data_IF_786940629366
#
_entry.id   IF_786940629366
#
_cell.length_a   1.000
_cell.length_b   1.000
_cell.length_c   1.000
_cell.angle_alpha   90.00
_cell.angle_beta   90.00
_cell.angle_gamma   90.00
#
_symmetry.space_group_name_H-M   'P 1'
#
loop_
_entity.id
_entity.type
_entity.pdbx_description
1 polymer ?
#
# COMPACT_ATOMS: atom_id res chain seq x y z
N UNK A 1 -32.55 -24.93 -13.32
CA UNK A 1 -31.89 -23.37 -13.45
C UNK A 1 -30.27 -23.72 -13.79
N UNK A 2 -29.48 -24.05 -14.77
CA UNK A 2 -28.22 -23.53 -15.73
C UNK A 2 -27.22 -23.46 -14.26
N UNK A 3 -26.80 -23.34 -13.63
CA UNK A 3 -25.53 -23.28 -12.99
C UNK A 3 -24.44 -22.49 -13.54
N UNK A 4 -24.77 -21.56 -14.31
CA UNK A 4 -23.77 -20.56 -15.05
C UNK A 4 -22.51 -20.06 -14.11
N UNK A 5 -21.58 -20.43 -13.53
CA UNK A 5 -20.81 -19.50 -13.03
C UNK A 5 -19.63 -18.66 -13.54
N UNK A 6 -19.51 -17.76 -13.72
CA UNK A 6 -18.44 -16.97 -14.23
C UNK A 6 -17.12 -17.48 -14.01
N UNK A 7 -16.18 -17.88 -15.05
CA UNK A 7 -14.71 -17.63 -14.59
C UNK A 7 -14.12 -16.93 -14.13
N UNK A 8 -13.56 -16.26 -12.78
CA UNK A 8 -12.94 -15.36 -12.25
C UNK A 8 -11.55 -15.77 -12.75
N UNK A 9 -10.75 -15.37 -13.32
CA UNK A 9 -9.69 -15.46 -13.41
C UNK A 9 -8.11 -14.88 -12.26
N UNK A 10 -7.30 -16.31 -11.99
CA UNK A 10 -6.61 -16.02 -10.76
C UNK A 10 -5.51 -14.32 -10.81
N UNK A 11 -5.83 -13.82 -11.88
CA UNK A 11 -4.81 -12.22 -12.52
C UNK A 11 -6.19 -11.73 -11.72
N UNK A 12 -7.14 -11.83 -12.04
CA UNK A 12 -8.47 -10.68 -11.59
C UNK A 12 -8.54 -10.81 -10.10
N UNK A 13 -8.56 -12.25 -9.34
CA UNK A 13 -7.99 -12.10 -8.17
C UNK A 13 -7.41 -11.39 -7.92
N UNK A 14 -6.25 -11.26 -8.41
CA UNK A 14 -4.53 -10.76 -7.46
C UNK A 14 -5.20 -8.84 -7.20
N UNK A 15 -5.89 -8.87 -8.29
CA UNK A 15 -6.20 -7.07 -8.44
C UNK A 15 -7.32 -6.64 -6.98
N UNK A 16 -7.79 -7.57 -6.49
CA UNK A 16 -8.83 -7.41 -5.27
C UNK A 16 -8.72 -6.86 -3.86
N UNK A 17 -7.29 -6.57 -4.00
CA UNK A 17 -6.75 -6.19 -3.07
C UNK A 17 -6.70 -7.34 -1.50
N UNK A 18 -6.62 -8.60 -1.87
CA UNK A 18 -7.00 -9.48 -0.78
C UNK A 18 -5.88 -9.85 -0.03
N UNK A 19 -5.64 -10.20 1.08
CA UNK A 19 -4.60 -10.78 2.13
C UNK A 19 -3.63 -11.57 1.89
N UNK A 20 -2.47 -11.64 1.68
CA UNK A 20 -1.52 -12.47 0.87
C UNK A 20 -1.96 -13.86 1.21
N UNK A 21 -2.29 -14.59 2.84
CA UNK A 21 -2.61 -15.96 2.27
C UNK A 21 -3.79 -16.62 1.38
N UNK A 22 -4.63 -15.38 0.75
CA UNK A 22 -5.98 -15.76 -0.27
C UNK A 22 -5.26 -15.74 -1.42
N UNK A 23 -3.82 -15.14 -1.75
CA UNK A 23 -2.99 -14.91 -2.97
C UNK A 23 -2.02 -15.51 -2.93
N UNK A 24 -1.51 -16.27 -2.02
CA UNK A 24 -0.45 -17.47 -2.23
C UNK A 24 -1.43 -18.92 -2.45
N UNK A 25 -2.54 -18.94 -2.03
CA UNK A 25 -3.31 -20.20 -2.13
C UNK A 25 -4.07 -20.19 -3.95
N UNK A 26 -3.35 -18.77 -4.60
CA UNK A 26 -4.09 -18.72 -6.23
C UNK A 26 -3.13 -19.74 -6.69
N UNK A 27 -3.43 -20.29 -8.01
CA UNK A 27 -3.06 -20.69 -9.08
C UNK A 27 -1.65 -20.29 -9.96
N UNK A 28 -0.84 -20.61 -10.04
CA UNK A 28 0.01 -19.53 -10.73
C UNK A 28 -0.26 -19.08 -12.17
N UNK A 29 -1.43 -20.12 -12.93
CA UNK A 29 -1.23 -19.64 -13.70
C UNK A 29 -2.46 -18.52 -13.96
N UNK A 30 -2.34 -17.58 -14.88
CA UNK A 30 -3.08 -16.35 -14.76
C UNK A 30 -4.82 -16.62 -15.49
N UNK A 31 -4.96 -17.61 -16.41
CA UNK A 31 -5.98 -17.65 -16.70
C UNK A 31 -6.81 -18.83 -16.05
N UNK A 32 -6.07 -19.36 -14.78
CA UNK A 32 -7.04 -20.39 -14.06
C UNK A 32 -8.45 -19.82 -13.21
N UNK A 33 -9.49 -20.75 -13.23
CA UNK A 33 -10.72 -20.43 -12.98
C UNK A 33 -10.94 -20.23 -11.31
N UNK A 34 -10.88 -19.36 -10.25
CA UNK A 34 -10.89 -19.50 -8.90
C UNK A 34 -12.24 -19.61 -8.65
N UNK A 35 -12.65 -20.63 -7.91
CA UNK A 35 -14.20 -20.27 -6.79
C UNK A 35 -14.19 -19.23 -5.84
N UNK A 36 -14.22 -18.13 -6.19
CA UNK A 36 -13.95 -17.55 -5.15
C UNK A 36 -14.86 -17.10 -3.71
N UNK A 37 -16.11 -17.62 -3.90
CA UNK A 37 -17.25 -17.87 -2.89
C UNK A 37 -16.59 -19.17 -1.71
N UNK A 38 -16.13 -19.96 -2.81
CA UNK A 38 -15.84 -20.95 -1.78
C UNK A 38 -14.06 -21.17 -1.05
N UNK A 39 -13.44 -19.93 -1.76
CA UNK A 39 -11.89 -19.69 -1.17
C UNK A 39 -12.33 -19.04 -0.03
N UNK A 40 -12.97 -18.05 0.13
CA UNK A 40 -12.98 -16.59 0.82
C UNK A 40 -14.97 -17.06 1.78
N UNK A 41 -14.92 -17.32 2.62
CA UNK A 41 -16.36 -17.04 3.39
C UNK A 41 -16.75 -16.45 4.12
N UNK A 42 -17.89 -15.75 3.01
CA UNK A 42 -18.97 -14.67 2.88
C UNK A 42 -18.79 -13.87 1.87
N UNK A 43 -17.75 -14.18 0.87
CA UNK A 43 -17.60 -14.04 -0.33
C UNK A 43 -18.39 -14.11 -1.76
N UNK A 44 -19.59 -13.12 -2.57
CA UNK A 44 -20.25 -13.39 -3.17
C UNK A 44 -19.84 -13.20 -4.77
N UNK A 45 -20.51 -13.88 -6.03
CA UNK A 45 -20.55 -13.57 -7.24
C UNK A 45 -21.77 -13.50 -7.94
N UNK A 46 -22.29 -12.53 -8.35
CA UNK A 46 -22.89 -12.34 -8.94
C UNK A 46 -23.44 -11.69 -10.24
N UNK A 47 -23.45 -12.33 -11.84
CA UNK A 47 -23.58 -11.71 -12.94
C UNK A 47 -25.27 -10.62 -13.30
N UNK A 48 -26.02 -9.48 -13.17
CA UNK A 48 -26.39 -8.60 -13.77
C UNK A 48 -26.51 -8.80 -15.22
N UNK A 49 -27.22 -9.15 -15.62
CA UNK A 49 -26.85 -9.78 -17.21
C UNK A 49 -28.15 -8.13 -17.36
N UNK A 50 -28.76 -7.79 -16.79
CA UNK A 50 -29.53 -6.51 -17.38
C UNK A 50 -28.41 -5.42 -18.09
N UNK A 51 -27.60 -5.31 -16.67
CA UNK A 51 -26.58 -4.25 -17.06
C UNK A 51 -25.13 -4.51 -17.52
N UNK A 52 -25.39 -5.97 -17.83
CA UNK A 52 -23.85 -6.35 -18.03
C UNK A 52 -22.58 -6.24 -16.83
N UNK A 53 -23.23 -6.33 -15.65
CA UNK A 53 -22.26 -5.80 -14.92
C UNK A 53 -22.26 -7.60 -13.78
N UNK A 54 -20.48 -7.62 -13.70
CA UNK A 54 -20.14 -8.58 -12.56
C UNK A 54 -20.02 -7.50 -11.20
N UNK A 55 -20.83 -8.30 -10.37
CA UNK A 55 -21.07 -8.32 -8.72
C UNK A 55 -20.22 -8.95 -8.11
N UNK A 56 -18.97 -8.45 -7.38
CA UNK A 56 -18.08 -9.45 -6.56
C UNK A 56 -17.97 -8.72 -5.06
N UNK A 57 -18.76 -9.48 -4.13
CA UNK A 57 -18.72 -9.26 -2.78
C UNK A 57 -17.48 -9.57 -1.61
N UNK A 58 -16.51 -8.68 -1.27
CA UNK A 58 -15.51 -9.00 -0.39
C UNK A 58 -15.96 -8.82 1.13
N UNK A 59 -15.64 -9.61 1.85
CA UNK A 59 -15.91 -9.31 3.19
C UNK A 59 -14.40 -8.54 3.39
N UNK A 60 -14.67 -7.48 4.51
CA UNK A 60 -13.91 -6.43 4.84
C UNK A 60 -12.06 -7.29 6.14
N UNK A 61 -13.04 -8.39 6.35
CA UNK A 61 -12.13 -9.61 7.02
C UNK A 61 -11.25 -10.33 6.01
N UNK A 62 -11.18 -10.36 4.79
CA UNK A 62 -10.42 -10.91 3.90
C UNK A 62 -9.32 -9.75 3.07
N UNK A 63 -10.08 -8.47 3.10
CA UNK A 63 -9.34 -7.79 2.44
C UNK A 63 -7.77 -7.26 3.37
N UNK A 64 -6.61 -6.88 2.23
CA UNK A 64 -6.06 -6.34 2.94
C UNK A 64 -5.55 -5.22 3.50
N UNK A 65 -5.01 -5.18 4.84
CA UNK A 65 -5.56 -3.74 5.75
C UNK A 65 -4.40 -2.83 5.55
N UNK A 66 -4.55 -1.97 5.08
CA UNK A 66 -3.84 -0.49 4.61
C UNK A 66 -4.11 -0.06 5.93
N UNK A 67 -3.30 0.16 6.72
CA UNK A 67 -2.71 1.69 7.52
C UNK A 67 -3.35 2.81 6.95
N UNK A 68 -4.51 3.65 7.90
CA UNK A 68 -4.58 5.09 7.40
C UNK A 68 -3.27 5.85 7.14
N UNK A 69 -3.00 6.58 5.79
CA UNK A 69 -1.75 6.93 5.80
C UNK A 69 -0.57 6.25 5.03
N UNK A 70 -1.06 5.20 5.15
CA UNK A 70 0.03 4.09 4.39
C UNK A 70 0.23 4.53 2.93
N UNK A 71 1.75 4.65 2.85
CA UNK A 71 2.67 4.79 1.56
C UNK A 71 3.40 4.04 0.88
N UNK A 72 3.03 2.82 -0.34
CA UNK A 72 3.43 1.47 -0.74
C UNK A 72 5.26 2.17 -0.70
N UNK A 73 5.97 1.02 -1.02
CA UNK A 73 7.21 1.22 -1.19
C UNK A 73 7.57 1.24 -2.44
N UNK A 74 6.87 1.10 -3.49
CA UNK A 74 6.99 1.75 -5.30
C UNK A 74 6.78 3.31 -4.79
N UNK A 75 6.24 3.76 -4.35
CA UNK A 75 5.57 5.14 -4.25
C UNK A 75 6.72 5.95 -3.20
N UNK A 76 7.83 5.39 -2.46
CA UNK A 76 8.70 6.16 -2.15
C UNK A 76 9.28 6.95 -3.21
N UNK A 77 10.05 8.11 -3.42
CA UNK A 77 10.94 8.48 -3.91
C UNK A 77 12.34 7.97 -3.08
N UNK A 78 13.41 7.84 -3.10
CA UNK A 78 14.92 7.67 -2.48
C UNK A 78 14.97 9.14 -2.18
N UNK A 79 14.94 10.32 -3.12
CA UNK A 79 15.52 11.69 -3.75
C UNK A 79 16.66 11.34 -4.51
N UNK A 80 17.47 12.41 -4.53
CA UNK A 80 18.67 12.91 -5.64
C UNK A 80 20.08 12.46 -4.86
N UNK A 81 20.75 12.29 -5.42
CA UNK A 81 22.34 12.32 -4.82
C UNK A 81 22.53 13.85 -4.68
N UNK A 82 22.74 14.58 -3.36
CA UNK A 82 22.78 16.10 -2.65
C UNK A 82 23.92 15.93 -1.71
N UNK A 83 24.68 16.80 -1.62
CA UNK A 83 25.55 17.20 0.06
C UNK A 83 24.73 18.36 0.53
N UNK A 84 24.72 18.41 1.30
CA UNK A 84 24.35 19.50 2.32
C UNK A 84 25.35 20.31 3.19
N UNK A 85 25.02 21.63 3.74
CA UNK A 85 25.83 22.19 5.13
C UNK A 85 24.73 23.05 5.44
N UNK A 86 24.49 22.48 6.80
CA UNK A 86 23.70 23.84 7.79
C UNK A 86 24.60 24.31 8.42
N UNK A 87 24.50 25.28 8.88
CA UNK A 87 25.30 26.58 10.15
C UNK A 87 24.19 27.02 11.07
N UNK A 88 24.96 26.86 12.28
CA UNK A 88 24.34 28.15 13.31
C UNK A 88 25.10 28.78 14.04
N UNK A 89 25.10 30.00 14.14
CA UNK A 89 26.08 31.06 15.16
C UNK A 89 25.08 31.49 15.98
N UNK A 90 25.53 31.72 17.48
CA UNK A 90 25.04 32.33 18.36
C UNK A 90 26.39 33.23 19.06
N UNK A 91 25.65 34.41 19.45
CA UNK A 91 26.28 34.73 19.98
C UNK A 91 26.03 35.78 21.38
N UNK A 92 26.07 35.65 22.67
CA UNK A 92 25.23 36.06 23.56
C UNK A 92 26.61 36.88 24.58
N UNK A 93 26.10 38.15 24.97
CA UNK A 93 27.03 39.11 25.73
C UNK A 93 26.03 39.22 27.23
N UNK A 94 26.69 39.63 27.90
CA UNK A 94 26.25 39.86 29.80
C UNK A 94 26.77 41.00 30.44
N UNK A 95 26.28 41.45 30.72
CA UNK A 95 27.16 42.56 31.73
C UNK A 95 27.82 42.57 32.65
N UNK A 96 28.83 42.78 32.39
CA UNK A 96 29.76 41.94 33.38
C UNK A 96 31.14 41.30 32.54
N UNK A 97 30.88 41.74 31.11
CA UNK A 97 32.45 41.77 30.20
C UNK A 97 32.29 40.07 30.08
N UNK A 98 31.08 39.35 30.32
CA UNK A 98 31.01 38.48 29.94
C UNK A 98 30.82 37.72 28.02
N UNK A 99 31.45 37.64 27.07
CA UNK A 99 31.22 37.55 25.88
C UNK A 99 31.18 35.70 25.51
N UNK A 100 30.11 35.32 24.96
CA UNK A 100 30.53 33.81 24.51
C UNK A 100 29.73 33.61 22.83
N UNK A 101 30.49 32.99 22.25
CA UNK A 101 30.35 33.03 20.73
C UNK A 101 30.43 31.13 20.61
N UNK A 102 29.30 30.90 19.70
CA UNK A 102 29.26 29.25 19.08
C UNK A 102 29.10 29.50 17.55
N UNK A 103 29.18 28.36 17.23
CA UNK A 103 29.15 27.30 16.07
C UNK A 103 29.23 26.34 15.35
N UNK A 104 27.87 26.15 14.97
CA UNK A 104 27.43 25.02 14.63
C UNK A 104 27.97 24.94 13.09
N UNK A 105 28.09 23.48 12.55
CA UNK A 105 28.19 23.39 11.07
C UNK A 105 27.57 21.79 11.28
N UNK A 106 26.81 21.65 10.16
CA UNK A 106 26.24 20.50 9.88
C UNK A 106 26.10 20.09 8.34
N UNK A 107 26.84 19.10 8.34
CA UNK A 107 26.99 18.93 6.73
C UNK A 107 27.24 17.29 6.02
N UNK A 108 26.44 16.59 5.07
CA UNK A 108 26.07 15.26 4.57
C UNK A 108 26.24 15.44 2.88
N UNK A 109 25.98 14.07 2.70
CA UNK A 109 26.26 13.51 1.23
C UNK A 109 25.77 12.81 0.78
#
# INVERSE_FOLDING_TARGET
VDNVQPCISAALVRTLGLKALYLDALDPEPGACVALAAMIDGASVEVDSATLQLLIGIPQAAQASTARGHVAPSQRDPGITAGFIDYAFNQSRSEGDRDSRYLGVNAGL
#
